data_IF_689581926675
#
_entry.id   IF_689581926675
#
_cell.length_a   1.000
_cell.length_b   1.000
_cell.length_c   1.000
_cell.angle_alpha   90.00
_cell.angle_beta   90.00
_cell.angle_gamma   90.00
#
_symmetry.space_group_name_H-M   'P 1'
#
loop_
_entity.id
_entity.type
_entity.pdbx_description
1 polymer ?
#
# COMPACT_ATOMS: atom_id res chain seq x y z
N UNK A 1 -0.79 -14.76 -19.87
CA UNK A 1 0.38 -16.38 -20.55
C UNK A 1 1.57 -15.78 -20.78
N UNK A 2 2.33 -14.90 -20.91
CA UNK A 2 3.71 -14.85 -21.03
C UNK A 2 4.23 -14.75 -19.67
N UNK A 3 3.56 -14.21 -18.85
CA UNK A 3 4.47 -14.18 -17.03
C UNK A 3 4.17 -15.47 -16.56
N UNK A 4 2.70 -16.17 -16.82
CA UNK A 4 2.48 -17.70 -16.59
C UNK A 4 3.83 -18.90 -16.71
N UNK A 5 4.17 -18.74 -18.39
CA UNK A 5 4.97 -19.20 -18.64
C UNK A 5 6.47 -19.10 -18.48
N UNK A 6 6.67 -17.94 -18.06
CA UNK A 6 8.07 -17.09 -17.42
C UNK A 6 8.29 -18.00 -15.84
N UNK A 7 7.26 -17.85 -15.11
CA UNK A 7 7.25 -18.66 -13.93
C UNK A 7 7.02 -20.07 -13.56
N UNK A 8 6.26 -21.02 -14.48
CA UNK A 8 6.93 -22.07 -14.98
C UNK A 8 8.14 -22.58 -14.87
N UNK A 9 9.02 -21.32 -15.86
CA UNK A 9 10.77 -22.26 -15.84
C UNK A 9 11.71 -21.70 -14.81
N UNK A 10 11.03 -20.83 -13.93
CA UNK A 10 12.01 -20.16 -12.62
C UNK A 10 11.53 -21.65 -11.44
N UNK A 11 12.54 -21.99 -10.99
CA UNK A 11 12.36 -22.51 -9.59
C UNK A 11 11.89 -21.36 -8.29
N UNK A 12 10.99 -21.82 -7.59
CA UNK A 12 10.29 -21.65 -6.37
C UNK A 12 10.99 -20.42 -5.51
N UNK A 13 12.65 -21.15 -5.59
CA UNK A 13 13.15 -20.30 -4.48
C UNK A 13 14.03 -19.08 -5.05
N UNK A 14 14.16 -19.31 -6.65
CA UNK A 14 14.40 -18.54 -7.46
C UNK A 14 13.45 -17.03 -7.60
N UNK A 15 12.07 -17.53 -7.41
CA UNK A 15 11.01 -16.47 -7.89
C UNK A 15 10.94 -15.79 -6.24
N UNK A 16 11.24 -16.46 -5.18
CA UNK A 16 10.64 -16.03 -3.86
C UNK A 16 12.13 -14.63 -3.71
N UNK A 17 13.15 -14.91 -3.91
CA UNK A 17 14.14 -14.17 -4.29
C UNK A 17 14.14 -13.39 -4.75
N UNK A 18 13.61 -12.92 -6.17
CA UNK A 18 13.26 -11.87 -6.98
C UNK A 18 12.22 -11.20 -6.27
N UNK A 19 11.08 -12.01 -5.91
CA UNK A 19 9.67 -11.39 -5.39
C UNK A 19 10.14 -10.29 -3.81
N UNK A 20 11.42 -10.88 -3.30
CA UNK A 20 11.42 -10.23 -2.08
C UNK A 20 12.20 -8.28 -2.37
N UNK A 21 12.38 -8.36 -3.92
CA UNK A 21 12.74 -6.78 -4.17
C UNK A 21 11.42 -6.28 -5.05
N UNK A 22 10.33 -6.73 -4.98
CA UNK A 22 9.35 -6.20 -5.72
C UNK A 22 8.38 -5.63 -4.52
N UNK A 23 7.45 -5.00 -4.51
CA UNK A 23 6.34 -4.31 -4.09
C UNK A 23 5.32 -5.11 -3.83
N UNK A 24 4.66 -5.30 -2.39
CA UNK A 24 3.87 -6.24 -1.76
C UNK A 24 2.82 -6.65 -2.99
N UNK A 25 2.04 -5.41 -3.10
CA UNK A 25 0.89 -5.89 -4.46
C UNK A 25 1.05 -6.06 -5.48
N UNK A 26 2.28 -5.99 -6.07
CA UNK A 26 2.90 -6.75 -7.15
C UNK A 26 3.40 -8.18 -6.94
N UNK A 27 3.79 -8.29 -5.60
CA UNK A 27 4.12 -9.71 -5.28
C UNK A 27 3.02 -10.51 -5.04
N UNK A 28 1.64 -9.92 -4.82
CA UNK A 28 0.52 -10.90 -4.42
C UNK A 28 -0.27 -11.08 -5.55
N UNK A 29 0.05 -10.12 -6.64
CA UNK A 29 -0.28 -10.35 -8.08
C UNK A 29 0.24 -11.71 -8.93
N UNK A 30 1.68 -11.53 -8.34
CA UNK A 30 2.22 -12.80 -9.26
C UNK A 30 1.87 -14.08 -8.33
N UNK A 31 1.39 -14.14 -6.97
CA UNK A 31 1.41 -15.28 -6.35
C UNK A 31 -0.28 -15.87 -6.60
N UNK A 32 -1.43 -14.74 -6.92
CA UNK A 32 -2.55 -15.11 -7.39
C UNK A 32 -2.09 -15.95 -9.12
N UNK A 33 -1.49 -15.59 -9.03
CA UNK A 33 -1.41 -16.62 -11.13
C UNK A 33 -0.30 -18.00 -10.52
N UNK A 34 -0.11 -18.18 -9.16
CA UNK A 34 0.69 -19.59 -9.23
C UNK A 34 -0.18 -20.69 -9.08
N UNK A 35 -0.22 -22.14 -9.17
CA UNK A 35 -1.11 -22.82 -8.35
C UNK A 35 -1.30 -23.36 -7.38
N UNK A 36 -1.82 -23.44 -6.59
CA UNK A 36 -2.23 -23.61 -4.86
C UNK A 36 -1.10 -23.83 -3.94
N UNK A 37 -0.77 -25.17 -4.86
CA UNK A 37 0.58 -25.40 -3.85
C UNK A 37 1.74 -24.54 -4.09
N UNK A 38 1.91 -24.20 -5.11
CA UNK A 38 3.71 -22.69 -5.44
C UNK A 38 2.83 -21.98 -4.44
N UNK A 39 2.22 -20.90 -4.72
CA UNK A 39 1.48 -20.03 -3.88
C UNK A 39 2.41 -20.51 -2.40
N UNK A 40 1.39 -21.31 -1.95
CA UNK A 40 2.32 -21.72 -0.56
C UNK A 40 3.17 -21.82 -0.03
N UNK A 41 4.31 -22.50 -0.82
CA UNK A 41 5.67 -22.68 -1.12
C UNK A 41 6.04 -21.12 -1.25
N UNK A 42 5.87 -20.58 -2.06
CA UNK A 42 6.41 -19.45 -2.56
C UNK A 42 6.21 -18.11 -1.09
N UNK A 43 5.04 -17.97 -0.19
CA UNK A 43 4.71 -17.49 0.67
C UNK A 43 5.58 -17.68 1.64
N UNK A 44 6.21 -18.91 2.00
CA UNK A 44 6.55 -19.79 2.83
C UNK A 44 8.25 -19.43 2.84
N UNK A 45 8.28 -18.70 1.60
CA UNK A 45 9.84 -18.89 1.43
C UNK A 45 10.74 -17.35 1.76
N UNK A 46 9.35 -16.03 1.40
CA UNK A 46 9.58 -14.60 1.62
C UNK A 46 9.22 -14.48 2.95
N UNK A 47 10.08 -13.69 3.36
CA UNK A 47 10.30 -13.12 4.73
C UNK A 47 9.20 -12.08 5.42
N UNK A 48 8.54 -11.75 4.33
CA UNK A 48 7.28 -11.03 4.65
C UNK A 48 6.13 -11.72 3.87
N UNK A 49 6.19 -12.79 3.50
CA UNK A 49 5.00 -13.61 2.88
C UNK A 49 3.50 -13.91 4.36
N UNK A 50 3.88 -13.42 5.30
CA UNK A 50 2.24 -13.44 6.39
C UNK A 50 1.53 -12.20 5.61
N UNK A 51 1.99 -10.95 5.54
CA UNK A 51 2.20 -9.73 5.08
C UNK A 51 1.23 -9.54 3.87
N UNK A 52 2.18 -10.53 2.82
CA UNK A 52 1.30 -10.53 1.41
C UNK A 52 0.24 -11.65 1.59
N UNK A 53 -0.02 -12.69 2.48
CA UNK A 53 -0.60 -13.27 2.35
C UNK A 53 -2.19 -12.82 2.49
N UNK A 54 -1.86 -11.79 4.18
CA UNK A 54 -3.22 -10.61 4.13
C UNK A 54 -3.46 -10.00 2.60
N UNK A 55 -2.88 -9.49 1.91
CA UNK A 55 -2.83 -8.74 0.73
C UNK A 55 -3.85 -9.78 -0.30
N UNK A 56 -3.60 -11.51 -0.78
CA UNK A 56 -4.18 -12.70 -1.06
C UNK A 56 -5.79 -12.72 -0.98
N UNK A 57 -5.97 -11.96 0.69
CA UNK A 57 -8.40 -11.94 1.12
C UNK A 57 -8.55 -11.30 0.03
N UNK A 58 -7.85 -9.60 -0.44
CA UNK A 58 -8.65 -8.31 -0.75
C UNK A 58 -8.83 -9.07 -2.87
N UNK A 59 -9.32 -8.38 -3.36
CA UNK A 59 -9.68 -8.91 -4.44
C UNK A 59 -8.80 -7.36 -5.52
N UNK A 60 -8.11 -8.14 -6.28
CA UNK A 60 -7.06 -7.71 -7.08
C UNK A 60 -7.62 -6.45 -7.66
N UNK A 61 -8.90 -5.78 -8.16
CA UNK A 61 -9.59 -4.52 -8.36
C UNK A 61 -10.10 -3.91 -7.35
N UNK A 62 -9.58 -3.95 -6.17
CA UNK A 62 -10.04 -2.98 -4.71
C UNK A 62 -8.80 -2.41 -4.41
N UNK A 63 -9.16 -1.29 -3.47
CA UNK A 63 -8.03 -0.36 -2.87
C UNK A 63 -7.03 -1.76 -2.15
N UNK A 64 -7.53 -2.75 -1.40
CA UNK A 64 -6.85 -3.26 -0.51
C UNK A 64 -5.94 -4.72 -1.67
N UNK A 65 -6.42 -4.43 -2.81
CA UNK A 65 -5.62 -5.45 -3.26
C UNK A 65 -4.47 -4.91 -4.21
N UNK A 66 -4.93 -3.49 -4.28
CA UNK A 66 -3.42 -2.96 -4.88
C UNK A 66 -2.75 -1.71 -3.61
N UNK A 67 -2.61 -2.13 -2.10
CA UNK A 67 -2.40 -1.15 -1.15
C UNK A 67 -1.07 -1.71 -0.91
N UNK A 68 0.40 -1.31 -0.74
CA UNK A 68 1.17 -1.38 -0.51
C UNK A 68 1.49 -1.08 1.39
N UNK A 69 2.33 -2.18 2.32
CA UNK A 69 2.55 -2.20 3.33
C UNK A 69 3.29 -1.33 3.81
N UNK A 70 4.61 -0.91 2.88
CA UNK A 70 5.54 -0.28 3.00
C UNK A 70 5.34 1.02 3.30
N UNK A 71 4.53 1.32 4.21
CA UNK A 71 4.21 3.13 4.77
C UNK A 71 5.03 3.36 6.68
N UNK A 72 5.20 4.72 7.06
CA UNK A 72 5.43 4.60 8.24
C UNK A 72 4.42 5.02 9.30
N UNK A 73 4.16 4.33 10.47
CA UNK A 73 3.12 5.15 10.68
C UNK A 73 3.94 5.72 12.26
N UNK A 74 3.39 6.64 12.95
CA UNK A 74 4.25 7.44 14.11
C UNK A 74 2.66 6.63 15.08
N UNK A 75 3.27 7.00 16.37
CA UNK A 75 1.87 6.38 17.46
C UNK A 75 1.77 8.58 18.03
N UNK A 76 0.40 8.98 18.15
CA UNK A 76 0.07 10.29 18.66
C UNK A 76 0.55 10.77 20.07
N UNK A 77 0.83 9.81 20.51
CA UNK A 77 1.18 9.82 22.00
C UNK A 77 2.40 10.14 22.31
N UNK A 78 3.41 9.93 21.11
CA UNK A 78 4.95 10.26 21.22
C UNK A 78 4.94 11.71 20.99
N UNK A 79 6.30 12.43 21.08
CA UNK A 79 7.22 13.77 20.80
C UNK A 79 7.36 13.95 19.67
N UNK A 80 7.72 15.09 18.85
CA UNK A 80 8.45 15.32 17.84
C UNK A 80 9.66 14.32 17.74
N UNK A 81 10.69 14.72 18.74
CA UNK A 81 11.83 14.31 19.19
C UNK A 81 12.30 12.82 18.88
N UNK A 82 11.13 12.24 19.47
CA UNK A 82 10.77 10.57 19.46
C UNK A 82 10.46 10.20 18.16
N UNK A 83 9.29 10.90 17.48
CA UNK A 83 9.46 10.55 16.26
C UNK A 83 10.65 10.61 14.97
N UNK A 84 11.04 11.86 15.22
CA UNK A 84 12.55 12.01 14.53
C UNK A 84 13.75 11.31 14.65
N UNK A 85 13.82 10.75 15.84
CA UNK A 85 14.43 9.20 16.35
C UNK A 85 14.23 8.05 15.78
N UNK A 86 12.83 7.64 15.89
CA UNK A 86 12.49 6.46 15.07
C UNK A 86 12.63 6.51 13.68
N UNK A 87 12.64 7.55 12.85
CA UNK A 87 12.93 7.83 11.50
C UNK A 87 14.11 7.69 11.19
N UNK A 88 14.95 7.92 12.67
CA UNK A 88 16.74 7.73 11.96
C UNK A 88 17.00 6.01 12.08
N UNK A 89 15.93 5.50 12.71
CA UNK A 89 16.46 4.01 13.07
C UNK A 89 15.72 3.10 12.22
N UNK A 90 14.76 3.45 11.51
CA UNK A 90 14.12 2.88 10.60
C UNK A 90 14.59 3.25 9.33
N UNK A 91 15.20 4.29 8.64
CA UNK A 91 15.70 4.43 7.74
C UNK A 91 15.10 4.28 6.46
N UNK A 92 13.45 4.46 6.51
CA UNK A 92 13.00 4.16 5.28
C UNK A 92 13.28 4.94 3.89
N UNK A 93 13.25 3.71 3.16
CA UNK A 93 13.15 4.65 1.63
C UNK A 93 12.48 5.72 1.62
N UNK A 94 13.00 6.28 0.29
CA UNK A 94 12.44 7.98 -0.10
C UNK A 94 11.05 7.84 -0.35
N UNK A 95 11.17 6.64 -1.06
CA UNK A 95 9.30 6.25 -2.23
C UNK A 95 8.17 5.85 -1.09
N UNK A 96 8.90 5.03 -0.10
CA UNK A 96 7.91 5.11 0.57
C UNK A 96 7.28 6.15 2.34
N UNK A 97 7.82 7.42 1.90
CA UNK A 97 7.58 8.31 2.76
C UNK A 97 6.94 9.58 2.19
N UNK A 98 5.96 9.39 1.47
CA UNK A 98 5.17 10.75 1.17
C UNK A 98 4.63 11.59 2.14
N UNK A 99 3.70 10.38 2.94
CA UNK A 99 3.34 10.87 4.27
C UNK A 99 4.04 9.78 5.49
N UNK A 100 3.76 10.71 6.76
CA UNK A 100 3.56 10.01 8.01
C UNK A 100 2.99 9.32 8.79
N UNK A 101 2.18 8.42 8.89
CA UNK A 101 0.33 8.48 9.01
C UNK A 101 0.94 8.09 11.01
N UNK A 102 -0.19 8.80 11.05
CA UNK A 102 -0.51 9.14 12.72
C UNK A 102 -1.73 8.18 13.15
N UNK A 103 -1.17 6.91 13.98
CA UNK A 103 -2.02 6.06 14.69
C UNK A 103 -2.56 6.03 16.47
N UNK A 104 -3.02 5.33 16.34
CA UNK A 104 -3.91 5.42 18.25
C UNK A 104 -3.23 4.05 18.61
N UNK A 105 -3.20 3.69 19.46
CA UNK A 105 -2.92 2.61 20.49
C UNK A 105 -3.15 1.44 20.09
N UNK A 106 -4.33 1.45 19.55
CA UNK A 106 -4.90 0.13 18.16
C UNK A 106 -4.35 -0.07 17.21
N UNK A 107 -4.15 1.24 16.10
CA UNK A 107 -4.17 1.53 15.09
C UNK A 107 -4.92 2.19 14.23
N UNK A 108 -5.92 2.65 14.58
CA UNK A 108 -6.87 3.45 13.76
C UNK A 108 -6.08 4.56 13.57
N UNK A 109 -6.82 5.10 11.97
CA UNK A 109 -6.08 6.01 11.66
C UNK A 109 -6.36 7.50 12.38
N UNK A 110 -5.36 8.76 12.40
CA UNK A 110 -5.70 9.63 13.37
C UNK A 110 -5.86 11.13 12.39
N UNK A 111 -4.58 10.86 11.66
CA UNK A 111 -4.38 11.54 10.74
C UNK A 111 -2.85 11.94 10.12
N UNK A 112 -2.55 12.38 9.49
CA UNK A 112 -0.92 12.50 9.20
C UNK A 112 0.05 14.00 9.53
N UNK A 113 1.33 13.49 9.46
CA UNK A 113 2.36 14.70 9.78
C UNK A 113 3.15 14.36 8.83
N UNK A 114 3.78 15.48 8.23
CA UNK A 114 4.18 16.19 7.28
C UNK A 114 6.46 15.60 7.42
N UNK A 115 7.45 15.45 7.29
CA UNK A 115 8.37 15.80 7.70
C UNK A 115 8.67 17.48 7.96
N UNK A 116 8.25 18.27 7.37
CA UNK A 116 8.76 19.40 7.45
C UNK A 116 7.97 20.08 8.69
N UNK A 117 6.45 19.74 9.03
CA UNK A 117 6.18 19.70 10.05
C UNK A 117 6.97 18.98 11.44
N UNK A 118 7.69 18.10 11.42
CA UNK A 118 8.55 17.37 12.35
C UNK A 118 9.68 17.98 12.28
N UNK A 119 10.30 18.57 11.36
CA UNK A 119 11.67 19.82 11.32
C UNK A 119 11.34 20.99 11.86
N UNK A 120 10.08 21.38 11.96
CA UNK A 120 9.66 22.78 12.19
C UNK A 120 8.92 23.32 13.77
N UNK A 121 8.53 22.18 13.53
CA UNK A 121 7.81 21.90 15.24
C UNK A 121 8.70 21.74 16.55
N UNK A 122 8.65 21.94 17.77
CA UNK A 122 9.94 21.84 19.12
C UNK A 122 9.56 20.49 19.35
N UNK A 123 10.47 19.88 19.54
CA UNK A 123 11.29 18.78 19.84
C UNK A 123 10.50 18.05 20.86
N UNK A 124 9.89 18.65 21.67
CA UNK A 124 8.97 18.07 23.16
C UNK A 124 7.05 18.71 22.49
N UNK A 125 6.83 18.86 21.24
CA UNK A 125 5.34 19.11 20.88
C UNK A 125 4.92 17.48 20.69
N UNK A 126 3.78 17.21 21.24
CA UNK A 126 2.77 15.92 20.92
C UNK A 126 3.01 15.84 19.28
N UNK A 127 2.92 14.89 18.73
CA UNK A 127 2.48 14.82 17.47
C UNK A 127 1.53 14.76 17.18
N UNK A 128 0.47 14.62 18.32
CA UNK A 128 -1.18 14.71 18.46
C UNK A 128 -1.43 16.33 18.35
N UNK A 129 -0.43 16.77 18.36
CA UNK A 129 -0.97 18.76 18.43
C UNK A 129 -0.62 19.27 16.97
N UNK A 130 0.53 18.17 16.46
CA UNK A 130 0.83 18.59 14.82
C UNK A 130 0.06 18.19 13.76
N UNK A 131 -0.59 16.91 14.23
CA UNK A 131 -1.33 15.78 13.19
C UNK A 131 -2.26 16.76 12.84
N UNK A 132 -2.45 16.55 11.02
CA UNK A 132 -3.17 16.46 10.35
C UNK A 132 -4.48 15.84 10.44
N UNK A 133 -5.67 16.15 10.84
CA UNK A 133 -6.37 15.15 10.75
C UNK A 133 -7.77 15.22 10.05
N UNK A 134 -7.64 15.78 8.92
CA UNK A 134 -8.66 15.89 7.78
C UNK A 134 -7.45 15.06 6.77
N UNK A 135 -7.84 13.88 6.93
CA UNK A 135 -7.04 12.61 5.66
C UNK A 135 -8.12 12.13 5.12
N UNK A 136 -8.16 11.78 3.80
CA UNK A 136 -8.99 11.48 3.02
C UNK A 136 -8.70 9.95 3.11
N UNK A 137 -9.16 8.73 3.56
CA UNK A 137 -8.79 7.61 3.47
C UNK A 137 -9.99 6.79 2.22
N UNK A 138 -9.75 5.47 2.08
CA UNK A 138 -10.93 4.50 1.31
C UNK A 138 -10.17 3.09 2.05
N UNK A 139 -11.62 2.44 2.12
CA UNK A 139 -11.63 1.09 2.72
C UNK A 139 -10.83 0.23 1.99
N UNK A 140 -10.70 -0.96 2.82
CA UNK A 140 -9.73 -2.12 1.49
C UNK A 140 -10.79 -2.75 0.63
N UNK A 141 -12.29 -2.21 0.71
CA UNK A 141 -13.32 -3.08 0.10
C UNK A 141 -13.51 -2.36 -0.85
N UNK A 142 -12.70 -0.83 -1.17
CA UNK A 142 -13.27 0.44 -2.21
C UNK A 142 -12.72 -0.27 -3.43
N UNK A 143 -13.60 0.28 -4.37
CA UNK A 143 -13.23 -0.40 -5.86
C UNK A 143 -11.90 0.40 -6.33
N UNK A 144 -11.34 0.06 -6.96
CA UNK A 144 -9.85 0.84 -7.91
C UNK A 144 -10.18 2.00 -8.31
N UNK A 145 -11.12 2.20 -9.30
CA UNK A 145 -11.59 3.49 -9.84
C UNK A 145 -12.48 4.39 -9.26
N UNK A 146 -12.99 4.19 -7.91
CA UNK A 146 -13.10 4.74 -7.17
C UNK A 146 -12.35 5.61 -5.90
N UNK A 147 -11.32 4.74 -5.44
CA UNK A 147 -10.18 5.35 -5.19
C UNK A 147 -9.09 6.22 -5.99
N UNK A 148 -8.86 5.52 -7.21
CA UNK A 148 -8.41 6.52 -7.93
C UNK A 148 -8.87 7.64 -8.03
N UNK A 149 -10.03 7.53 -8.19
CA UNK A 149 -11.00 9.07 -8.16
C UNK A 149 -10.86 10.14 -7.37
N UNK A 150 -10.74 9.26 -6.04
CA UNK A 150 -10.42 9.91 -5.01
C UNK A 150 -9.18 10.73 -4.47
N UNK A 151 -8.11 9.61 -5.10
CA UNK A 151 -6.84 10.55 -4.99
C UNK A 151 -6.49 11.67 -6.35
N UNK A 152 -7.38 11.41 -7.40
CA UNK A 152 -7.02 12.87 -8.59
C UNK A 152 -8.17 14.11 -7.89
N UNK A 153 -9.41 13.69 -7.33
CA UNK A 153 -9.85 14.83 -7.06
C UNK A 153 -9.29 15.70 -5.88
N UNK A 154 -8.30 14.92 -5.17
CA UNK A 154 -8.29 15.77 -4.17
C UNK A 154 -6.23 15.86 -3.99
N UNK A 155 -5.80 15.54 -5.29
CA UNK A 155 -4.38 15.62 -5.72
C UNK A 155 -3.36 15.00 -4.90
N UNK A 156 -3.78 14.10 -3.96
CA UNK A 156 -3.14 13.18 -3.14
C UNK A 156 -2.26 12.37 -4.10
N UNK A 157 -0.45 12.49 -3.29
CA UNK A 157 0.16 11.60 -3.55
C UNK A 157 -0.20 10.20 -3.15
N UNK A 158 -0.74 9.72 -2.72
CA UNK A 158 -0.95 8.66 -1.29
C UNK A 158 -2.07 8.86 -0.88
N UNK A 159 -2.69 7.61 -0.86
CA UNK A 159 -4.24 7.31 0.06
C UNK A 159 -3.94 6.76 1.26
N UNK A 160 -4.53 6.52 2.46
CA UNK A 160 -4.34 5.27 3.13
C UNK A 160 -5.69 4.64 3.26
N UNK A 161 -5.13 3.34 3.21
CA UNK A 161 -6.29 2.29 3.50
C UNK A 161 -6.91 1.80 4.82
N UNK A 162 -8.19 1.96 4.62
CA UNK A 162 -8.36 1.59 6.31
C UNK A 162 -9.12 0.20 6.31
N UNK A 163 -9.29 -0.84 7.05
CA UNK A 163 -10.14 -1.40 7.51
C UNK A 163 -11.92 -0.76 7.80
N UNK A 164 -12.87 -1.80 8.13
CA UNK A 164 -14.47 -1.07 8.51
C UNK A 164 -14.26 -0.72 9.89
N UNK A 165 -13.25 -0.96 10.59
CA UNK A 165 -12.79 -0.61 12.08
C UNK A 165 -12.02 0.96 11.94
N UNK A 166 -11.49 1.41 10.88
CA UNK A 166 -10.57 2.25 10.83
C UNK A 166 -9.63 2.24 11.45
N UNK A 167 -8.77 0.67 11.14
CA UNK A 167 -7.50 0.72 11.10
C UNK A 167 -6.59 0.78 10.07
N UNK A 168 -5.57 1.62 10.27
CA UNK A 168 -4.87 1.50 9.02
C UNK A 168 -4.08 0.14 8.34
N UNK A 169 -3.94 -0.51 7.41
CA UNK A 169 -4.05 -1.65 6.94
C UNK A 169 -3.08 -1.23 5.73
N UNK A 170 -3.05 -0.02 5.05
CA UNK A 170 -2.32 -0.26 3.80
C UNK A 170 -2.40 1.53 3.18
N UNK A 171 -1.47 1.46 2.23
CA UNK A 171 -1.54 2.44 1.21
C UNK A 171 -1.56 2.39 -0.34
N UNK A 172 -2.41 3.10 -0.95
CA UNK A 172 -2.56 3.32 -2.61
C UNK A 172 -1.58 4.68 -2.77
N UNK A 173 -0.71 4.49 -3.49
CA UNK A 173 0.44 5.65 -4.05
C UNK A 173 -0.29 5.74 -5.54
N UNK A 174 -0.05 7.14 -5.87
CA UNK A 174 -0.48 7.74 -7.06
C UNK A 174 -0.24 7.09 -8.31
N UNK A 175 1.55 6.40 -8.26
CA UNK A 175 1.84 5.70 -9.34
C UNK A 175 0.43 4.24 -9.82
N UNK A 176 0.35 4.18 -8.45
CA UNK A 176 -0.82 2.91 -8.79
C UNK A 176 -2.04 3.32 -9.45
N UNK A 177 -2.44 4.81 -9.26
CA UNK A 177 -3.58 5.31 -10.10
C UNK A 177 -3.13 5.39 -11.52
N UNK A 178 -1.89 5.68 -11.94
CA UNK A 178 -1.82 5.50 -13.26
C UNK A 178 -2.08 4.48 -13.76
N UNK A 179 -1.79 3.41 -13.27
CA UNK A 179 -2.00 1.99 -14.49
C UNK A 179 -3.48 1.64 -14.11
N UNK A 180 -4.12 1.47 -13.05
CA UNK A 180 -5.60 1.36 -12.88
C UNK A 180 -6.30 2.62 -14.08
N UNK A 181 -6.18 3.89 -13.87
CA UNK A 181 -6.49 4.36 -14.76
C UNK A 181 -6.38 4.37 -16.50
N UNK A 182 -5.51 3.69 -16.89
CA UNK A 182 -4.84 3.32 -18.12
C UNK A 182 -5.70 1.69 -18.17
N UNK A 183 -5.68 1.21 -17.51
CA UNK A 183 -6.63 -0.66 -17.15
C UNK A 183 -8.23 -0.47 -17.93
N UNK A 184 -8.47 0.72 -17.08
CA UNK A 184 -10.14 0.99 -17.26
C UNK A 184 -10.19 1.88 -18.20
N UNK A 185 -9.54 2.79 -18.85
CA UNK A 185 -9.56 2.85 -20.26
C UNK A 185 -9.45 2.27 -21.46
N UNK A 186 -8.56 1.59 -20.76
CA UNK A 186 -8.40 0.39 -22.12
C UNK A 186 -9.61 -0.59 -22.30
N UNK A 187 -10.34 -1.29 -20.98
CA UNK A 187 -11.51 -1.65 -21.39
C UNK A 187 -12.83 -1.11 -21.64
N UNK A 188 -12.91 0.53 -21.30
CA UNK A 188 -13.53 0.98 -21.57
C UNK A 188 -13.88 0.96 -23.49
N UNK A 189 -12.84 0.80 -23.99
CA UNK A 189 -12.57 1.46 -25.30
C UNK A 189 -12.87 -0.52 -26.03
N UNK A 190 -12.56 -0.97 -25.29
CA UNK A 190 -12.79 -2.82 -25.86
C UNK A 190 -14.51 -2.61 -25.85
N UNK A 191 -15.15 -2.73 -24.66
CA UNK A 191 -16.56 -2.76 -24.41
C UNK A 191 -16.98 -1.92 -25.22
N UNK A 192 -16.63 -0.70 -25.85
CA UNK A 192 -17.38 0.08 -26.70
C UNK A 192 -16.80 -0.36 -28.19
N UNK A 193 -16.24 -1.15 -28.12
CA UNK A 193 -15.60 -2.04 -30.06
C UNK A 193 -16.58 -3.07 -29.83
N UNK A 194 -17.11 -3.66 -28.87
CA UNK A 194 -17.65 -4.87 -28.88
C UNK A 194 -17.16 -6.14 -29.23
N UNK A 195 -15.56 -5.83 -28.25
CA UNK A 195 -14.19 -7.07 -28.26
C UNK A 195 -14.09 -7.66 -26.93
N UNK A 196 -15.08 -7.59 -26.20
CA UNK A 196 -15.56 -8.11 -25.04
C UNK A 196 -15.39 -10.11 -25.64
N UNK A 197 -13.99 -10.28 -25.40
CA UNK A 197 -14.37 -11.79 -25.23
C UNK A 197 -14.54 -12.33 -24.30
#
# INVERSE_FOLDING_TARGET
DELRDLIRGVGIHELAAVLEEVEDDVVADVIQQLEPDQQAETLAQLDRGDEVAELLQYGGESAGGLMSRGFVTLNEDISVQQAIDYLRVLRPPSDRVYYLYVVDSVGHLQGTVSIRDLIVSSPRTSLAEITQRDVHAVTANTDQEEAALTLQKYNLLAIPVVDDEGILEGVMTADDLIDVLQEEATEDMYRMVGLDE
#
